data_IF_646546377107
#
_entry.id   IF_646546377107
#
_cell.length_a   1.000
_cell.length_b   1.000
_cell.length_c   1.000
_cell.angle_alpha   90.00
_cell.angle_beta   90.00
_cell.angle_gamma   90.00
#
_symmetry.space_group_name_H-M   'P 1'
#
loop_
_entity.id
_entity.type
_entity.pdbx_description
1 polymer ?
#
# COMPACT_ATOMS: atom_id res chain seq x y z
N UNK A 1 3.78 -3.73 35.07
CA UNK A 1 4.04 -2.64 33.89
C UNK A 1 3.60 -2.94 32.53
N UNK A 2 2.30 -3.03 31.97
CA UNK A 2 2.21 -3.67 30.79
C UNK A 2 3.36 -2.91 29.46
N UNK A 3 4.46 -3.64 29.16
CA UNK A 3 4.75 -3.30 28.09
C UNK A 3 3.98 -3.72 26.53
N UNK A 4 3.58 -2.96 25.76
CA UNK A 4 3.11 -3.30 24.73
C UNK A 4 3.84 -3.83 24.05
N UNK A 5 3.70 -5.26 23.03
CA UNK A 5 4.70 -5.71 22.50
C UNK A 5 4.16 -5.23 21.22
N UNK A 6 5.66 -4.45 21.07
CA UNK A 6 6.22 -3.99 19.63
C UNK A 6 5.86 -5.00 18.82
N UNK A 7 4.90 -4.44 17.68
CA UNK A 7 4.41 -5.33 16.21
C UNK A 7 5.86 -6.00 15.75
N UNK A 8 5.90 -7.11 15.51
CA UNK A 8 6.76 -7.89 15.46
C UNK A 8 7.23 -7.83 13.42
N UNK A 9 6.37 -7.05 12.57
CA UNK A 9 5.99 -7.46 11.77
C UNK A 9 7.04 -6.12 10.17
N UNK A 10 8.12 -5.22 11.29
CA UNK A 10 8.70 -4.79 10.49
C UNK A 10 9.74 -5.48 9.29
N UNK A 11 9.90 -5.58 8.33
CA UNK A 11 10.90 -6.12 7.24
C UNK A 11 11.70 -5.08 7.13
N UNK A 12 13.09 -5.11 7.62
CA UNK A 12 14.25 -3.96 7.36
C UNK A 12 15.05 -4.96 5.97
N UNK A 13 15.64 -3.83 4.90
CA UNK A 13 16.23 -3.99 3.98
C UNK A 13 17.27 -3.34 3.92
N UNK A 14 18.79 -3.40 3.63
CA UNK A 14 19.79 -2.38 3.50
C UNK A 14 19.73 -1.98 2.05
N UNK A 15 19.60 -0.64 1.75
CA UNK A 15 19.46 -0.23 0.33
C UNK A 15 20.79 0.71 0.01
N UNK A 16 21.74 0.64 -1.13
CA UNK A 16 22.57 1.53 -1.04
C UNK A 16 22.09 2.90 -2.24
N UNK A 17 22.70 3.59 -1.65
CA UNK A 17 22.26 5.01 -2.19
C UNK A 17 23.75 5.53 -2.58
N UNK A 18 23.53 6.28 -3.73
CA UNK A 18 24.83 7.31 -4.16
C UNK A 18 24.65 8.38 -3.48
N UNK A 19 26.25 8.33 -2.82
CA UNK A 19 26.34 9.69 -1.54
C UNK A 19 25.72 11.07 -1.62
N UNK A 20 25.49 11.28 -3.46
CA UNK A 20 25.04 12.62 -3.55
C UNK A 20 23.47 12.56 -2.73
N UNK A 21 22.75 11.69 -3.21
CA UNK A 21 21.15 11.22 -2.97
C UNK A 21 21.18 11.07 -1.86
N UNK A 22 22.17 10.75 -1.13
CA UNK A 22 21.88 10.57 0.43
C UNK A 22 21.89 11.78 1.05
N UNK A 23 22.82 12.45 0.64
CA UNK A 23 23.27 14.22 1.17
C UNK A 23 21.92 14.86 0.99
N UNK A 24 21.51 15.03 -0.31
CA UNK A 24 20.24 15.49 -0.67
C UNK A 24 18.92 14.99 0.12
N UNK A 25 18.55 13.87 0.42
CA UNK A 25 17.60 13.34 1.03
C UNK A 25 17.96 13.57 3.10
N UNK A 26 19.13 13.58 3.43
CA UNK A 26 19.28 14.17 4.83
C UNK A 26 19.13 15.54 5.03
N UNK A 27 19.41 16.36 3.91
CA UNK A 27 19.31 17.81 3.98
C UNK A 27 17.33 18.09 3.59
N UNK A 28 16.69 17.63 2.65
CA UNK A 28 15.17 17.65 2.38
C UNK A 28 15.07 17.43 4.07
N UNK A 29 15.12 16.48 4.31
CA UNK A 29 14.61 15.73 5.92
C UNK A 29 14.79 16.55 6.88
N UNK A 30 15.88 17.08 6.83
CA UNK A 30 16.12 18.49 7.99
C UNK A 30 15.10 19.77 7.63
N UNK A 31 15.49 19.91 6.42
CA UNK A 31 14.75 21.52 5.91
C UNK A 31 13.07 20.98 6.38
N UNK A 32 12.23 19.95 6.40
CA UNK A 32 11.22 19.99 6.29
C UNK A 32 10.56 19.53 8.09
N UNK A 33 11.89 18.83 8.70
CA UNK A 33 11.48 18.75 10.02
C UNK A 33 11.23 17.26 10.33
N UNK A 34 11.55 16.26 9.52
CA UNK A 34 10.90 15.13 9.24
C UNK A 34 11.78 14.07 9.34
N UNK A 35 11.71 13.02 9.29
CA UNK A 35 13.16 11.69 8.97
C UNK A 35 13.31 11.31 7.88
N UNK A 36 14.06 10.47 7.40
CA UNK A 36 14.90 10.25 6.06
C UNK A 36 13.41 9.04 5.56
N UNK A 37 13.25 7.96 7.21
CA UNK A 37 12.02 6.84 7.24
C UNK A 37 10.74 7.62 6.76
N UNK A 38 9.88 8.75 7.33
CA UNK A 38 8.98 9.26 6.92
C UNK A 38 9.27 9.50 5.20
N UNK A 39 10.38 10.15 4.75
CA UNK A 39 10.02 11.08 3.49
C UNK A 39 10.08 9.06 2.59
N UNK A 40 10.90 8.02 3.22
CA UNK A 40 10.81 6.75 2.42
C UNK A 40 9.23 6.00 2.42
N UNK A 41 8.47 5.96 3.57
CA UNK A 41 6.96 5.66 3.97
C UNK A 41 6.32 6.33 3.04
N UNK A 42 6.12 7.53 2.93
CA UNK A 42 5.72 8.64 1.85
C UNK A 42 5.79 8.12 0.41
N UNK A 43 7.11 7.88 -0.06
CA UNK A 43 7.61 8.07 -1.33
C UNK A 43 7.12 6.53 -1.37
N UNK A 44 7.30 5.57 -0.91
CA UNK A 44 6.68 3.88 -1.12
C UNK A 44 5.24 4.03 -1.05
N UNK A 45 4.33 4.66 0.00
CA UNK A 45 3.05 4.79 -0.84
C UNK A 45 2.66 5.55 -1.46
N UNK A 46 3.10 6.30 -2.14
CA UNK A 46 2.74 7.06 -3.69
C UNK A 46 3.14 5.86 -4.95
N UNK A 47 4.50 6.04 -4.63
CA UNK A 47 4.85 4.57 -5.44
C UNK A 47 3.72 3.29 -5.76
N UNK A 48 3.31 3.15 -4.68
CA UNK A 48 2.46 1.48 -4.47
C UNK A 48 0.91 1.99 -4.92
N UNK A 49 0.32 3.31 -4.69
CA UNK A 49 -0.66 4.03 -5.29
C UNK A 49 -0.64 3.94 -6.54
N UNK A 50 -0.06 4.88 -7.33
CA UNK A 50 0.09 4.76 -8.61
C UNK A 50 0.18 3.25 -9.56
N UNK A 51 0.77 2.51 -8.95
CA UNK A 51 0.68 1.16 -9.21
C UNK A 51 -0.14 0.19 -8.76
N UNK A 52 -1.45 1.13 -8.06
CA UNK A 52 -2.47 -0.05 -7.84
C UNK A 52 -2.72 -0.96 -6.90
N UNK A 53 -1.51 -1.09 -6.13
CA UNK A 53 -1.12 -2.12 -5.41
C UNK A 53 -1.69 -1.74 -4.53
N UNK A 54 -2.54 -2.69 -3.15
CA UNK A 54 -3.31 -2.15 -1.72
C UNK A 54 -2.01 -2.42 -1.15
N UNK A 55 -1.92 -1.16 -0.33
CA UNK A 55 -0.70 -0.46 0.51
C UNK A 55 -1.49 -0.87 2.09
N UNK A 56 -2.81 -1.26 1.99
CA UNK A 56 -3.60 -0.87 3.65
C UNK A 56 -4.86 -3.22 3.18
N UNK A 57 -4.57 -3.68 4.52
CA UNK A 57 -5.97 -4.50 4.41
C UNK A 57 -6.96 -4.19 4.10
N UNK A 58 -7.69 -3.27 4.24
CA UNK A 58 -8.90 -2.14 3.82
C UNK A 58 -8.99 -2.41 2.50
N UNK A 59 -7.95 -1.87 2.06
CA UNK A 59 -7.90 -1.87 0.32
C UNK A 59 -7.57 -2.87 -0.19
N UNK A 60 -6.91 -3.90 0.30
CA UNK A 60 -7.20 -5.15 -0.72
C UNK A 60 -8.59 -6.05 -0.02
N UNK A 61 -9.13 -5.55 0.90
CA UNK A 61 -10.26 -5.95 0.89
C UNK A 61 -11.44 -5.72 0.30
N UNK A 62 -11.32 -4.20 -0.04
CA UNK A 62 -12.17 -4.02 -1.12
C UNK A 62 -11.87 -3.89 -2.20
N UNK A 63 -10.78 -4.67 -2.67
CA UNK A 63 -10.56 -4.96 -4.65
C UNK A 63 -11.06 -6.29 -4.61
N UNK A 64 -10.97 -6.84 -3.22
CA UNK A 64 -11.41 -8.36 -3.18
C UNK A 64 -13.48 -8.52 -3.54
N UNK A 65 -13.93 -7.50 -2.63
CA UNK A 65 -14.84 -7.15 -2.83
C UNK A 65 -15.82 -6.78 -3.89
N UNK A 66 -15.22 -5.52 -4.67
CA UNK A 66 -15.02 -5.61 -6.31
C UNK A 66 -14.90 -6.72 -7.04
N UNK A 67 -14.31 -7.63 -6.90
CA UNK A 67 -13.90 -8.52 -7.47
C UNK A 67 -15.65 -9.95 -7.54
N UNK A 68 -16.11 -9.81 -6.97
CA UNK A 68 -17.11 -10.62 -6.74
C UNK A 68 -17.83 -9.90 -7.66
N UNK A 69 -18.51 -10.32 -8.94
CA UNK A 69 -19.81 -9.94 -9.73
C UNK A 69 -20.74 -9.66 -8.51
N UNK A 70 -21.46 -8.61 -8.03
CA UNK A 70 -22.52 -8.60 -7.33
C UNK A 70 -23.53 -9.40 -8.64
N UNK A 71 -23.50 -10.89 -8.44
CA UNK A 71 -24.55 -11.47 -8.93
C UNK A 71 -25.36 -10.97 -9.92
N UNK A 72 -25.47 -10.77 -11.32
CA UNK A 72 -26.13 -10.48 -12.20
C UNK A 72 -27.22 -10.92 -12.36
N UNK A 73 -28.67 -10.49 -12.04
CA UNK A 73 -29.51 -11.47 -11.84
C UNK A 73 -30.24 -12.02 -13.62
N UNK A 74 -29.51 -13.17 -13.46
CA UNK A 74 -29.83 -13.68 -14.91
C UNK A 74 -31.60 -14.67 -14.66
N UNK A 75 -32.26 -13.93 -15.39
CA UNK A 75 -33.86 -14.25 -15.80
C UNK A 75 -33.43 -15.50 -16.73
N UNK A 76 -32.53 -17.01 -16.77
CA UNK A 76 -32.85 -18.20 -17.03
C UNK A 76 -34.03 -18.74 -17.20
N UNK A 77 -34.95 -18.26 -18.12
CA UNK A 77 -36.33 -18.61 -18.39
C UNK A 77 -37.17 -18.59 -19.47
N UNK A 78 -36.58 -17.96 -20.72
CA UNK A 78 -37.16 -17.93 -22.01
C UNK A 78 -36.83 -18.84 -22.84
N UNK A 79 -37.24 -20.18 -22.93
CA UNK A 79 -37.50 -20.98 -23.87
C UNK A 79 -39.03 -21.45 -24.44
N UNK A 80 -39.84 -20.92 -24.50
CA UNK A 80 -39.82 -20.88 -26.38
C UNK A 80 -39.18 -22.21 -26.74
N UNK A 81 -40.04 -23.10 -26.96
CA UNK A 81 -40.72 -23.62 -28.36
C UNK A 81 -41.44 -25.28 -27.47
N UNK A 82 -42.76 -25.56 -28.23
CA UNK A 82 -42.87 -26.20 -29.26
C UNK A 82 -44.41 -26.56 -28.82
#
# INVERSE_FOLDING_TARGET
MFSPARNSHAKRKLIEFPPEIWLALDLLAKDLGTSVQALADEAFADLLRKHRRPTSLKEALRESARRLPANDDTPQGRRERS
#
